data_IF_766257803833
#
_entry.id   IF_766257803833
#
_cell.length_a   1.000
_cell.length_b   1.000
_cell.length_c   1.000
_cell.angle_alpha   90.00
_cell.angle_beta   90.00
_cell.angle_gamma   90.00
#
_symmetry.space_group_name_H-M   'P 1'
#
loop_
_entity.id
_entity.type
_entity.pdbx_description
1 polymer ?
#
# COMPACT_ATOMS: atom_id res chain seq x y z
N UNK A 1 0.62 -33.25 6.39
CA UNK A 1 -0.23 -32.41 6.89
C UNK A 1 -0.96 -32.27 8.15
N UNK A 2 0.08 -31.97 8.95
CA UNK A 2 -0.08 -31.47 10.39
C UNK A 2 -1.27 -30.32 10.40
N UNK A 3 -2.58 -30.10 10.64
CA UNK A 3 -3.38 -28.99 10.93
C UNK A 3 -2.53 -28.34 12.36
N UNK A 4 -1.49 -27.76 12.88
CA UNK A 4 -1.07 -27.20 13.23
C UNK A 4 -2.67 -26.02 13.48
N UNK A 5 -3.58 -25.65 14.51
CA UNK A 5 -4.61 -25.09 14.22
C UNK A 5 -3.75 -23.86 15.99
N UNK A 6 -3.70 -22.76 15.61
CA UNK A 6 -3.35 -22.23 16.18
C UNK A 6 -4.46 -21.92 16.74
N UNK A 7 -4.43 -21.91 18.71
CA UNK A 7 -6.05 -21.55 19.42
C UNK A 7 -6.56 -19.41 19.07
N UNK A 8 -7.39 -19.37 19.36
CA UNK A 8 -7.35 -17.67 19.23
C UNK A 8 -6.65 -17.04 20.40
N UNK A 9 -6.54 -17.84 21.70
CA UNK A 9 -6.29 -17.36 22.31
C UNK A 9 -4.32 -17.29 23.14
N UNK A 10 -3.47 -18.10 21.96
CA UNK A 10 -2.18 -18.39 21.60
C UNK A 10 -1.82 -16.60 21.25
N UNK A 11 -0.58 -16.43 21.66
CA UNK A 11 -0.25 -14.94 21.45
C UNK A 11 0.88 -15.35 20.01
N UNK A 12 -0.18 -15.00 18.90
CA UNK A 12 0.82 -15.21 17.41
C UNK A 12 -0.79 -14.17 16.60
N UNK A 13 -0.11 -13.00 15.38
CA UNK A 13 -1.12 -12.61 14.76
C UNK A 13 -1.06 -14.16 13.13
N UNK A 14 -2.36 -13.70 12.64
CA UNK A 14 -2.57 -14.58 11.68
C UNK A 14 -2.49 -13.57 10.00
N UNK A 15 -1.42 -13.85 9.52
CA UNK A 15 -1.61 -13.49 8.33
C UNK A 15 -2.26 -13.65 6.78
N UNK A 16 -3.25 -12.68 6.42
CA UNK A 16 -3.86 -13.16 5.78
C UNK A 16 -3.45 -12.87 4.27
N UNK A 17 -2.78 -13.77 3.00
CA UNK A 17 -2.55 -12.65 2.08
C UNK A 17 -3.52 -13.69 0.86
N UNK A 18 -3.38 -12.82 -0.37
CA UNK A 18 -3.58 -13.28 -1.61
C UNK A 18 -4.32 -12.06 -2.26
N UNK A 19 -4.65 -12.59 -3.46
CA UNK A 19 -6.17 -11.55 -4.31
C UNK A 19 -7.54 -10.92 -3.30
N UNK A 20 -7.52 -9.88 -3.53
CA UNK A 20 -8.58 -9.14 -2.57
C UNK A 20 -9.84 -10.02 -2.32
N UNK A 21 -10.49 -10.64 -3.48
CA UNK A 21 -11.65 -11.61 -3.01
C UNK A 21 -11.86 -12.88 -2.00
N UNK A 22 -10.44 -13.40 -1.83
CA UNK A 22 -10.21 -14.29 -1.40
C UNK A 22 -9.66 -13.83 -0.09
N UNK A 23 -8.75 -13.13 0.20
CA UNK A 23 -8.35 -12.00 1.47
C UNK A 23 -9.26 -11.68 2.72
N UNK A 24 -10.60 -11.24 1.76
CA UNK A 24 -11.69 -10.67 2.52
C UNK A 24 -12.44 -11.67 3.08
N UNK A 25 -12.96 -12.46 2.51
CA UNK A 25 -13.28 -13.77 2.75
C UNK A 25 -13.40 -14.44 4.14
N UNK A 26 -11.27 -14.77 4.02
CA UNK A 26 -10.71 -16.09 4.81
C UNK A 26 -10.19 -14.67 6.15
N UNK A 27 -10.40 -13.78 6.19
CA UNK A 27 -10.14 -12.44 7.09
C UNK A 27 -10.94 -12.50 8.12
N UNK A 28 -12.23 -12.01 7.56
CA UNK A 28 -13.15 -11.91 8.31
C UNK A 28 -13.73 -13.01 9.34
N UNK A 29 -13.75 -14.25 8.27
CA UNK A 29 -14.11 -15.43 9.43
C UNK A 29 -12.83 -16.01 10.53
N UNK A 30 -11.63 -15.75 10.08
CA UNK A 30 -10.57 -15.70 11.03
C UNK A 30 -11.01 -14.44 12.17
N UNK A 31 -11.37 -13.37 11.73
CA UNK A 31 -11.48 -12.04 13.10
C UNK A 31 -12.86 -12.69 13.72
N UNK A 32 -13.84 -12.78 13.07
CA UNK A 32 -14.62 -13.56 13.94
C UNK A 32 -14.49 -14.62 14.58
N UNK A 33 -13.27 -15.32 14.33
CA UNK A 33 -12.93 -16.63 15.74
C UNK A 33 -12.12 -15.95 16.73
N UNK A 34 -11.61 -14.72 17.02
CA UNK A 34 -11.16 -13.97 17.76
C UNK A 34 -9.43 -14.55 17.12
N UNK A 35 -9.28 -14.56 16.37
CA UNK A 35 -8.02 -14.27 15.50
C UNK A 35 -7.67 -12.95 15.40
N UNK A 36 -6.27 -12.32 15.75
CA UNK A 36 -6.03 -11.24 15.21
C UNK A 36 -4.85 -11.18 13.72
N UNK A 37 -5.73 -10.66 13.01
CA UNK A 37 -5.30 -10.76 11.49
C UNK A 37 -4.74 -9.58 10.92
N UNK A 38 -3.93 -9.78 10.14
CA UNK A 38 -3.11 -8.56 9.60
C UNK A 38 -3.18 -8.71 7.55
N UNK A 39 -3.76 -8.05 7.06
CA UNK A 39 -4.05 -8.40 5.93
C UNK A 39 -2.97 -7.84 4.88
N UNK A 40 -3.00 -8.95 3.66
CA UNK A 40 -2.45 -8.59 2.45
C UNK A 40 -2.95 -8.94 1.12
N UNK A 41 -3.10 -7.96 0.94
CA UNK A 41 -3.78 -7.97 -0.84
C UNK A 41 -2.94 -8.31 -1.84
N UNK A 42 -2.38 -9.39 -2.54
CA UNK A 42 -1.42 -9.39 -3.50
C UNK A 42 -1.61 -8.04 -4.87
N UNK A 43 -3.13 -7.89 -4.64
CA UNK A 43 -3.45 -7.02 -6.09
C UNK A 43 -3.00 -5.41 -5.22
N UNK A 44 -2.86 -4.89 -4.38
CA UNK A 44 -2.22 -3.89 -3.67
C UNK A 44 -0.94 -3.88 -3.10
N UNK A 45 -0.65 -4.58 -2.53
CA UNK A 45 0.78 -4.19 -1.87
C UNK A 45 1.78 -5.88 -1.95
N UNK A 46 1.60 -6.09 -3.08
CA UNK A 46 3.29 -6.97 -3.35
C UNK A 46 3.65 -6.05 -4.33
N UNK A 47 4.51 -5.86 -4.30
CA UNK A 47 5.93 -4.31 -4.58
C UNK A 47 6.49 -4.76 -5.77
N UNK A 48 6.55 -6.18 -5.54
CA UNK A 48 7.72 -7.08 -6.68
C UNK A 48 6.88 -7.06 -7.71
N UNK A 49 4.84 -6.65 -7.98
CA UNK A 49 4.54 -6.53 -9.44
C UNK A 49 5.14 -4.76 -10.07
N UNK A 50 5.00 -4.87 -11.38
CA UNK A 50 5.72 -4.29 -12.38
C UNK A 50 4.60 -2.69 -12.41
N UNK A 51 5.07 -1.57 -12.39
CA UNK A 51 4.44 -0.23 -12.07
C UNK A 51 3.80 -0.23 -13.66
N UNK A 52 4.00 -0.36 -14.20
CA UNK A 52 3.79 -0.73 -15.97
C UNK A 52 3.53 -1.29 -16.83
N UNK A 53 2.23 -1.27 -18.06
CA UNK A 53 2.86 -2.64 -18.82
C UNK A 53 4.09 -2.57 -20.11
N UNK A 54 4.68 -1.75 -19.80
CA UNK A 54 5.90 -1.75 -20.59
C UNK A 54 6.75 -2.71 -20.59
N UNK A 55 7.31 -3.49 -21.68
CA UNK A 55 7.77 -4.71 -22.04
C UNK A 55 9.86 -4.71 -21.12
N UNK A 56 10.32 -3.58 -20.92
CA UNK A 56 11.22 -3.45 -20.12
C UNK A 56 10.96 -3.11 -18.66
N UNK A 57 9.73 -2.61 -17.71
CA UNK A 57 9.57 -2.90 -16.90
C UNK A 57 9.85 -3.80 -15.68
N UNK A 58 10.76 -3.94 -15.04
CA UNK A 58 11.07 -4.60 -14.04
C UNK A 58 9.58 -5.26 -13.10
N UNK A 59 9.49 -6.55 -12.49
CA UNK A 59 8.77 -7.42 -11.61
C UNK A 59 7.77 -8.19 -12.33
N UNK A 60 6.69 -9.17 -11.56
CA UNK A 60 5.29 -9.50 -11.71
C UNK A 60 4.73 -8.66 -12.29
N UNK A 61 3.44 -9.54 -12.99
CA UNK A 61 2.15 -8.74 -12.96
C UNK A 61 0.76 -10.01 -13.03
N UNK A 62 0.97 -10.78 -11.97
CA UNK A 62 0.08 -12.23 -11.47
C UNK A 62 -0.77 -11.84 -11.02
N UNK A 63 -0.74 -10.99 -9.99
CA UNK A 63 -1.20 -10.42 -8.92
C UNK A 63 -2.44 -9.14 -9.17
N UNK A 64 -1.50 -8.07 -9.55
CA UNK A 64 -2.22 -6.73 -9.75
C UNK A 64 -2.46 -6.48 -11.20
N UNK A 65 -3.00 -5.06 -11.16
CA UNK A 65 -3.50 -4.49 -12.61
C UNK A 65 -2.29 -3.53 -12.65
N UNK A 66 -1.11 -3.69 -12.54
CA UNK A 66 -0.42 -2.82 -12.62
C UNK A 66 -0.12 -1.57 -11.12
N UNK A 67 0.68 -1.77 -9.91
CA UNK A 67 0.21 -1.67 -9.09
C UNK A 67 1.56 -0.15 -9.22
N UNK A 68 1.34 0.94 -9.03
CA UNK A 68 1.72 2.56 -8.97
C UNK A 68 0.85 2.29 -6.92
N UNK A 69 1.63 3.54 -6.45
CA UNK A 69 1.50 4.22 -4.89
C UNK A 69 0.07 4.37 -4.76
N UNK A 70 -0.86 4.71 -5.85
CA UNK A 70 -1.94 4.89 -5.85
C UNK A 70 -2.92 3.41 -5.69
N UNK A 71 -2.48 2.60 -6.27
CA UNK A 71 -2.95 1.22 -6.13
C UNK A 71 -2.70 0.65 -4.36
N UNK A 72 -1.77 1.17 -4.00
CA UNK A 72 -1.22 0.66 -2.70
C UNK A 72 -1.54 1.11 -1.82
N UNK A 73 -1.92 3.02 -1.85
CA UNK A 73 -2.88 3.47 -0.95
C UNK A 73 -4.33 3.10 -0.51
N UNK A 74 -4.51 2.29 -1.88
CA UNK A 74 -6.28 1.76 -2.57
C UNK A 74 -6.51 0.53 -1.40
N UNK A 75 -5.47 0.01 -0.88
CA UNK A 75 -5.90 -1.27 0.12
C UNK A 75 -6.17 -0.71 1.13
N UNK A 76 -6.24 0.67 1.39
CA UNK A 76 -7.20 0.89 3.07
C UNK A 76 -8.83 1.21 2.55
N UNK A 77 -9.42 0.85 1.43
CA UNK A 77 -10.77 0.59 0.60
C UNK A 77 -10.97 -0.99 1.30
N UNK A 78 -10.03 -1.72 0.69
CA UNK A 78 -10.22 -3.12 0.85
C UNK A 78 -9.98 -3.04 2.44
N UNK A 79 -9.40 -2.88 3.06
CA UNK A 79 -8.96 -3.40 4.26
C UNK A 79 -10.61 -2.70 4.91
N UNK A 80 -10.61 -1.71 4.99
CA UNK A 80 -12.08 -0.78 5.65
C UNK A 80 -13.53 -1.62 4.95
N UNK A 81 -13.27 -2.55 3.98
CA UNK A 81 -14.66 -2.63 3.25
C UNK A 81 -14.43 -4.92 4.32
N UNK A 82 -13.19 -4.85 4.32
CA UNK A 82 -13.15 -6.11 5.18
C UNK A 82 -13.33 -5.99 6.71
N UNK A 83 -13.16 -4.72 7.44
CA UNK A 83 -13.41 -4.41 8.77
C UNK A 83 -15.08 -4.06 8.82
N UNK A 84 -15.63 -3.93 8.17
CA UNK A 84 -17.12 -3.81 7.89
C UNK A 84 -17.88 -4.75 8.00
N UNK A 85 -17.32 -5.96 7.26
CA UNK A 85 -17.80 -7.35 7.05
C UNK A 85 -17.76 -8.21 8.19
N UNK A 86 -16.48 -8.00 9.09
CA UNK A 86 -16.58 -8.04 10.77
C UNK A 86 -17.35 -8.53 11.75
N UNK A 87 -17.84 -9.38 12.51
CA UNK A 87 -18.42 -9.01 13.82
C UNK A 87 -17.78 -8.32 14.82
N UNK A 88 -16.22 -8.18 14.44
CA UNK A 88 -15.43 -8.35 15.33
C UNK A 88 -14.23 -7.86 14.28
N UNK A 89 -14.57 -6.39 14.09
CA UNK A 89 -13.44 -5.81 13.29
C UNK A 89 -12.01 -5.29 14.01
N UNK A 90 -12.10 -5.03 14.87
CA UNK A 90 -10.82 -4.69 16.17
C UNK A 90 -9.98 -6.07 16.08
N UNK A 91 -10.46 -7.10 15.45
CA UNK A 91 -9.49 -8.17 15.56
C UNK A 91 -8.46 -8.09 14.24
N UNK A 92 -8.99 -7.02 13.07
CA UNK A 92 -8.11 -6.85 11.99
C UNK A 92 -7.40 -5.47 12.50
N UNK A 93 -6.14 -5.81 12.72
CA UNK A 93 -4.80 -5.19 13.83
C UNK A 93 -4.26 -4.50 12.90
N UNK A 94 -3.87 -5.25 11.16
CA UNK A 94 -2.76 -4.15 10.14
C UNK A 94 -2.61 -4.50 8.98
N UNK A 95 -1.81 -3.68 8.02
CA UNK A 95 -1.74 -4.10 6.90
C UNK A 95 -0.42 -4.37 6.66
N UNK A 96 -0.43 -5.21 5.64
CA UNK A 96 1.35 -5.56 5.08
C UNK A 96 1.64 -5.95 3.52
N UNK A 97 2.89 -5.64 3.42
CA UNK A 97 2.97 -5.20 1.99
C UNK A 97 4.46 -6.35 1.71
N UNK A 98 4.16 -6.95 0.88
CA UNK A 98 5.38 -7.80 0.66
C UNK A 98 6.31 -7.46 -0.67
N UNK A 99 7.54 -7.81 -0.93
CA UNK A 99 8.74 -7.62 -1.86
C UNK A 99 9.33 -8.99 -2.55
N UNK A 100 9.04 -9.43 -2.91
CA UNK A 100 9.47 -11.15 -2.99
C UNK A 100 10.49 -10.96 -4.15
N UNK A 101 11.88 -11.17 -3.90
CA UNK A 101 12.82 -11.00 -4.53
C UNK A 101 13.35 -11.60 -5.70
N UNK A 102 12.40 -12.83 -6.27
CA UNK A 102 12.83 -13.64 -7.17
C UNK A 102 13.29 -12.47 -8.49
N UNK A 103 12.44 -11.82 -8.99
CA UNK A 103 12.92 -10.57 -10.01
C UNK A 103 13.85 -9.56 -9.57
N UNK A 104 14.64 -9.70 -8.24
CA UNK A 104 14.80 -8.99 -7.98
C UNK A 104 16.44 -8.78 -7.62
N UNK A 105 17.67 -8.18 -9.11
CA UNK A 105 18.91 -8.95 -8.85
C UNK A 105 19.93 -8.02 -7.49
N UNK A 106 19.24 -6.78 -7.05
CA UNK A 106 20.42 -6.25 -6.65
C UNK A 106 19.38 -4.92 -5.77
N UNK A 107 20.60 -4.66 -4.59
CA UNK A 107 19.49 -3.19 -3.94
C UNK A 107 19.12 -1.95 -5.07
N UNK A 108 19.79 -1.47 -5.77
CA UNK A 108 19.02 -0.73 -6.76
C UNK A 108 17.79 -0.65 -6.97
N UNK A 109 17.48 -2.09 -7.35
CA UNK A 109 16.56 -2.47 -8.00
C UNK A 109 15.36 -2.62 -6.90
N UNK A 110 15.67 -3.53 -6.25
CA UNK A 110 15.15 -2.97 -4.47
C UNK A 110 14.26 -2.07 -4.01
N UNK A 111 14.61 -1.08 -4.03
CA UNK A 111 14.59 0.46 -3.64
C UNK A 111 13.38 1.35 -5.03
N UNK A 112 14.07 0.62 -5.96
CA UNK A 112 13.36 1.14 -7.08
C UNK A 112 11.90 0.45 -7.29
N UNK A 113 11.54 -1.01 -6.83
CA UNK A 113 10.34 -1.94 -6.71
C UNK A 113 9.68 -1.47 -5.48
N UNK A 114 10.24 -0.77 -4.08
CA UNK A 114 9.59 -0.89 -3.16
C UNK A 114 9.08 0.63 -2.83
N UNK A 115 9.68 1.63 -3.97
CA UNK A 115 9.36 3.13 -3.58
C UNK A 115 9.06 3.81 -5.13
N UNK A 116 7.77 4.21 -4.79
CA UNK A 116 7.48 5.03 -4.24
C UNK A 116 6.16 4.20 -3.39
N UNK A 117 5.81 3.20 -3.87
CA UNK A 117 4.53 2.27 -3.62
C UNK A 117 4.22 2.13 -1.78
N UNK A 118 5.89 1.64 -0.95
CA UNK A 118 5.17 1.94 0.10
C UNK A 118 4.73 2.37 0.89
N UNK A 119 5.39 4.07 0.31
CA UNK A 119 4.46 5.48 1.01
C UNK A 119 2.88 5.04 0.80
N UNK A 120 2.35 4.45 -0.26
CA UNK A 120 0.97 4.37 -0.49
C UNK A 120 0.39 3.61 0.80
N UNK A 121 1.25 2.23 0.98
CA UNK A 121 0.71 1.04 2.33
C UNK A 121 0.92 2.24 3.32
N UNK A 122 2.10 2.92 3.63
CA UNK A 122 2.11 3.66 5.16
C UNK A 122 1.28 4.42 5.50
N UNK A 123 0.22 5.09 4.44
CA UNK A 123 -0.51 6.02 4.66
C UNK A 123 -1.60 5.22 4.52
N UNK A 124 -2.53 4.33 4.12
CA UNK A 124 -3.15 3.60 4.15
C UNK A 124 -3.48 2.76 6.02
N UNK A 125 -1.93 2.70 6.14
CA UNK A 125 -1.55 1.87 7.47
C UNK A 125 -1.96 2.90 8.82
N UNK A 126 -1.59 4.03 8.32
CA UNK A 126 -1.21 5.19 9.54
C UNK A 126 -2.10 6.50 9.30
N UNK A 127 -2.79 6.77 8.55
CA UNK A 127 -3.94 7.70 8.32
C UNK A 127 -5.48 7.16 9.59
N UNK A 128 -5.44 7.56 10.47
CA UNK A 128 -6.93 7.49 10.92
C UNK A 128 -7.78 8.19 10.36
N UNK A 129 -7.49 9.18 9.45
CA UNK A 129 -9.16 9.92 9.25
C UNK A 129 -9.11 9.59 7.57
N UNK A 130 -10.31 9.16 7.15
CA UNK A 130 -10.76 8.58 6.07
C UNK A 130 -9.40 9.13 4.90
N UNK A 131 -8.98 7.45 4.50
CA UNK A 131 -7.97 7.81 3.51
C UNK A 131 -9.13 7.71 2.31
N UNK A 132 -10.22 8.15 2.66
CA UNK A 132 -11.20 8.47 1.35
C UNK A 132 -11.56 9.83 1.14
N UNK A 133 -11.44 10.61 0.10
CA UNK A 133 -11.88 11.60 0.05
C UNK A 133 -13.64 11.86 0.14
N UNK A 134 -14.15 12.91 -0.55
CA UNK A 134 -15.41 12.94 -0.15
C UNK A 134 -16.31 12.13 -1.53
N UNK A 135 -16.34 10.80 -1.33
CA UNK A 135 -16.97 9.75 -2.66
C UNK A 135 -16.23 8.68 -1.99
N UNK A 136 -15.69 8.18 -1.35
CA UNK A 136 -14.78 6.92 -0.90
C UNK A 136 -13.87 6.83 -1.84
N UNK A 137 -12.98 7.66 -2.04
CA UNK A 137 -11.77 7.44 -3.03
C UNK A 137 -10.77 7.39 -2.23
N UNK A 138 -9.00 6.63 -2.53
CA UNK A 138 -8.17 7.25 -1.66
C UNK A 138 -8.18 8.57 -1.57
N UNK A 139 -7.54 9.41 -0.58
CA UNK A 139 -6.76 10.88 -0.66
C UNK A 139 -5.62 11.21 -1.56
N UNK A 140 -5.82 10.35 -2.20
CA UNK A 140 -4.20 10.72 -3.24
C UNK A 140 -4.03 11.52 -4.13
N UNK A 141 -4.75 12.34 -3.66
CA UNK A 141 -4.19 14.51 -4.42
C UNK A 141 -3.57 14.57 -2.83
N UNK A 142 -4.26 14.08 -1.56
CA UNK A 142 -3.57 14.87 -0.52
C UNK A 142 -1.50 14.17 0.11
N UNK A 143 -1.92 12.89 -0.59
CA UNK A 143 -0.23 12.28 -0.59
C UNK A 143 0.43 12.38 -1.53
N UNK A 144 0.23 12.35 -2.93
CA UNK A 144 0.71 13.06 -3.95
C UNK A 144 1.22 14.30 -3.72
N UNK A 145 0.54 15.45 -2.91
CA UNK A 145 1.31 16.18 -2.86
C UNK A 145 2.40 16.20 -1.53
N UNK A 146 2.13 15.70 -0.76
CA UNK A 146 3.46 14.86 0.04
C UNK A 146 4.65 14.61 -0.37
N UNK A 147 4.41 13.64 -1.37
CA UNK A 147 5.38 13.03 -2.01
C UNK A 147 6.22 13.85 -3.02
N UNK A 148 5.85 14.92 -3.73
CA UNK A 148 6.18 15.03 -5.03
C UNK A 148 6.24 16.94 -4.87
N UNK A 149 6.13 17.91 -3.68
CA UNK A 149 5.72 19.34 -4.06
C UNK A 149 7.84 19.42 -3.08
N UNK A 150 8.11 20.30 -4.62
CA UNK A 150 9.01 20.81 -4.26
C UNK A 150 10.21 20.07 -3.38
N UNK A 151 10.87 21.26 -3.04
CA UNK A 151 12.23 20.44 -2.45
C UNK A 151 11.99 19.84 -0.85
N UNK A 152 11.16 20.15 -0.20
CA UNK A 152 10.58 19.37 1.02
C UNK A 152 9.30 18.27 0.90
N UNK A 153 9.18 18.04 -0.72
CA UNK A 153 8.72 16.26 -0.57
C UNK A 153 8.75 15.43 -0.02
N UNK A 154 8.47 14.71 0.12
CA UNK A 154 8.59 13.40 0.73
C UNK A 154 10.48 12.43 -0.11
N UNK A 155 9.99 12.14 -1.43
CA UNK A 155 10.74 11.85 -2.83
C UNK A 155 12.10 12.70 -2.86
N UNK A 156 11.88 14.18 -2.46
CA UNK A 156 13.68 14.81 -2.57
C UNK A 156 13.59 14.87 -1.40
N UNK A 157 13.38 14.25 -0.29
CA UNK A 157 14.27 14.02 1.10
C UNK A 157 14.60 12.34 1.06
N UNK A 158 14.27 11.57 0.35
CA UNK A 158 14.68 10.36 0.41
C UNK A 158 15.96 10.11 -0.90
N UNK A 159 15.58 11.16 -1.58
CA UNK A 159 17.33 10.87 -2.57
C UNK A 159 18.52 11.78 -2.09
N UNK A 160 18.05 13.19 -1.48
CA UNK A 160 18.96 14.23 -0.93
C UNK A 160 19.38 13.39 0.41
N UNK A 161 18.75 12.63 1.53
CA UNK A 161 19.72 12.07 2.63
C UNK A 161 19.77 11.08 2.94
N UNK A 162 19.35 9.83 1.78
CA UNK A 162 19.25 8.18 1.22
C UNK A 162 20.38 8.15 0.09
N UNK A 163 20.35 8.93 -0.47
CA UNK A 163 20.10 8.76 -2.24
C UNK A 163 19.59 7.45 -2.25
N UNK A 164 18.40 6.98 -1.96
CA UNK A 164 17.83 6.21 -2.75
C UNK A 164 17.14 5.53 -4.07
N UNK A 165 17.46 5.21 -4.34
CA UNK A 165 17.25 5.00 -5.72
C UNK A 165 15.37 4.59 -6.01
N UNK A 166 15.03 5.37 -5.86
CA UNK A 166 13.15 5.57 -6.30
C UNK A 166 12.95 5.49 -7.64
N UNK A 167 11.70 4.84 -8.26
CA UNK A 167 11.31 4.46 -9.34
C UNK A 167 10.81 6.27 -10.24
N UNK A 168 10.93 7.08 -9.74
CA UNK A 168 10.80 8.37 -9.51
C UNK A 168 9.37 8.70 -9.55
N UNK A 169 8.59 9.81 -9.94
CA UNK A 169 7.12 10.21 -9.20
C UNK A 169 6.29 9.17 -10.07
N UNK A 170 5.18 8.99 -8.87
CA UNK A 170 4.52 8.02 -9.23
C UNK A 170 3.08 8.61 -10.28
N UNK A 171 2.14 7.92 -11.24
CA UNK A 171 1.81 8.44 -12.67
C UNK A 171 0.87 9.19 -12.14
N UNK A 172 0.87 10.59 -12.81
CA UNK A 172 -0.07 11.55 -12.74
C UNK A 172 0.88 12.81 -12.04
N UNK A 173 1.52 12.36 -11.17
CA UNK A 173 2.49 13.80 -10.21
C UNK A 173 2.89 14.70 -11.37
N UNK A 174 4.33 13.81 -12.08
CA UNK A 174 4.40 14.44 -12.96
C UNK A 174 4.21 15.70 -13.82
N UNK A 175 3.01 15.37 -14.17
CA UNK A 175 2.24 16.45 -15.06
C UNK A 175 1.14 17.45 -14.07
N UNK A 176 0.84 17.20 -12.95
CA UNK A 176 -0.10 17.79 -11.63
C UNK A 176 1.10 18.54 -11.00
N UNK A 177 2.07 18.06 -9.92
CA UNK A 177 2.91 18.57 -9.45
C UNK A 177 3.10 19.75 -9.38
N UNK A 178 3.40 20.63 -10.33
CA UNK A 178 3.59 22.28 -10.73
C UNK A 178 2.22 22.64 -9.96
N UNK A 179 0.72 22.03 -10.24
CA UNK A 179 -0.42 23.11 -10.61
C UNK A 179 -0.73 22.44 -8.44
N UNK A 180 -0.69 21.40 -8.53
CA UNK A 180 -1.10 20.98 -7.08
C UNK A 180 -0.18 21.69 -6.07
N UNK A 181 1.04 21.90 -6.00
CA UNK A 181 2.06 23.04 -5.70
C UNK A 181 1.46 24.36 -5.55
N UNK A 182 1.41 24.69 -6.45
CA UNK A 182 0.63 26.31 -6.24
C UNK A 182 -0.59 26.44 -5.91
N UNK A 183 -1.45 25.29 -5.63
CA UNK A 183 -3.01 25.43 -5.08
C UNK A 183 -2.57 24.88 -3.03
N UNK A 184 -1.44 24.81 -2.91
CA UNK A 184 -1.21 24.66 -1.15
C UNK A 184 -0.85 26.25 -0.87
N UNK A 185 -0.47 26.90 -1.52
CA UNK A 185 -0.39 28.05 -1.19
C UNK A 185 -1.69 29.39 -1.47
N UNK A 186 -2.87 28.43 -1.49
CA UNK A 186 -4.00 29.27 -1.49
C UNK A 186 -4.51 28.49 -0.47
N UNK A 187 -4.53 27.75 0.95
CA UNK A 187 -4.80 27.03 1.92
C UNK A 187 -3.99 27.51 2.78
N UNK A 188 -3.91 29.08 2.93
CA UNK A 188 -3.60 29.45 4.93
C UNK A 188 -4.56 28.99 5.56
N UNK A 189 -4.00 28.89 6.76
CA UNK A 189 -4.40 28.50 8.12
C UNK A 189 -5.76 28.86 8.41
#
# INVERSE_FOLDING_TARGET
>A
NSKHSIKPNETGHVWVWGKSSEVQSKAVTLANNDYPVILEYADYSYFDMTYTPQLKEPGFYWASKLGDTDASLSIAIAATNTQHQSNKPDNIIGLEGALWTDVIPDYTQLQYMALPKLAGLAEASWSAESVTDIGGKPNWQSLSYRLGCGKEGFLAYLNSVYQANYRGYPNGIEQEAPMLCNTANSVNP
#
